data_IF_969427326884
#
_entry.id   IF_969427326884
#
_cell.length_a   1.000
_cell.length_b   1.000
_cell.length_c   1.000
_cell.angle_alpha   90.00
_cell.angle_beta   90.00
_cell.angle_gamma   90.00
#
_symmetry.space_group_name_H-M   'P 1'
#
loop_
_entity.id
_entity.type
_entity.pdbx_description
1 polymer ?
#
# COMPACT_ATOMS: atom_id res chain seq x y z
N UNK A 1 -20.60 -5.34 -19.00
CA UNK A 1 -20.09 -4.47 -18.37
C UNK A 1 -20.07 -5.22 -17.06
N UNK A 2 -19.01 -6.67 -16.73
CA UNK A 2 -18.93 -7.47 -15.66
C UNK A 2 -17.46 -7.19 -15.60
N UNK A 3 -17.49 -6.60 -13.98
CA UNK A 3 -16.10 -7.87 -13.07
C UNK A 3 -15.34 -6.69 -12.17
N UNK A 4 -16.04 -5.04 -12.28
CA UNK A 4 -15.54 -4.67 -11.07
C UNK A 4 -16.04 -4.96 -10.09
N UNK A 5 -16.87 -5.10 -9.74
CA UNK A 5 -17.90 -5.22 -8.35
C UNK A 5 -17.54 -6.32 -7.97
N UNK A 6 -17.12 -7.54 -8.73
CA UNK A 6 -16.51 -8.96 -7.93
C UNK A 6 -15.46 -8.81 -7.36
N UNK A 7 -14.11 -8.15 -8.01
CA UNK A 7 -12.69 -7.97 -7.57
C UNK A 7 -12.89 -7.00 -6.29
N UNK A 8 -13.65 -5.83 -6.47
CA UNK A 8 -13.80 -5.16 -5.52
C UNK A 8 -14.32 -5.78 -3.99
N UNK A 9 -15.40 -6.14 -4.30
CA UNK A 9 -16.26 -7.66 -2.86
C UNK A 9 -15.76 -8.61 -2.43
N UNK A 10 -14.47 -9.00 -3.47
CA UNK A 10 -13.44 -10.13 -2.95
C UNK A 10 -12.12 -9.11 -1.86
N UNK A 11 -12.15 -7.98 -2.66
CA UNK A 11 -10.83 -7.59 -1.65
C UNK A 11 -11.81 -6.92 -0.84
N UNK A 12 -13.00 -6.53 0.07
CA UNK A 12 -13.10 -6.01 0.65
C UNK A 12 -12.74 -7.05 2.35
N UNK A 13 -12.27 -6.19 3.49
CA UNK A 13 -12.04 -7.01 4.28
C UNK A 13 -10.89 -7.86 3.95
N UNK A 14 -10.03 -7.85 3.04
CA UNK A 14 -8.71 -8.81 3.06
C UNK A 14 -7.75 -7.94 3.10
N UNK A 15 -6.94 -8.49 3.22
CA UNK A 15 -5.13 -8.22 4.02
C UNK A 15 -4.30 -7.97 2.42
N UNK A 16 -3.71 -7.07 2.09
CA UNK A 16 -3.26 -7.75 0.59
C UNK A 16 -1.58 -7.03 1.40
N UNK A 17 -0.74 -7.66 0.59
CA UNK A 17 0.47 -7.86 0.91
C UNK A 17 1.37 -7.25 -0.31
N UNK A 18 2.38 -6.20 -0.90
CA UNK A 18 2.82 -5.47 -1.54
C UNK A 18 4.19 -6.09 -1.65
N UNK A 19 5.02 -6.35 -2.74
CA UNK A 19 6.63 -6.86 -2.52
C UNK A 19 6.71 -5.70 -3.50
N UNK A 20 8.02 -5.17 -3.09
CA UNK A 20 8.79 -4.52 -4.22
C UNK A 20 8.06 -2.89 -4.19
N UNK A 21 7.49 -2.70 -3.02
CA UNK A 21 6.49 -0.86 -3.07
C UNK A 21 7.45 0.06 -3.16
N UNK A 22 8.92 -0.12 -3.94
CA UNK A 22 9.22 1.51 -4.46
C UNK A 22 8.99 1.16 -6.00
N UNK A 23 8.62 0.32 -6.35
CA UNK A 23 8.53 0.02 -7.91
C UNK A 23 7.36 0.99 -8.30
N UNK A 24 7.57 1.43 -9.86
CA UNK A 24 6.65 2.73 -10.55
C UNK A 24 5.25 1.49 -10.03
N UNK A 25 5.20 0.50 -10.68
CA UNK A 25 3.68 -0.18 -10.81
C UNK A 25 2.91 -0.09 -9.50
N UNK A 26 4.25 -0.75 -8.21
CA UNK A 26 3.39 -0.84 -6.89
C UNK A 26 2.94 0.23 -6.46
N UNK A 27 3.69 1.54 -6.49
CA UNK A 27 3.19 2.72 -6.57
C UNK A 27 1.37 3.26 -6.89
N UNK A 28 1.60 3.06 -8.17
CA UNK A 28 0.26 2.76 -8.93
C UNK A 28 -0.93 2.18 -8.07
N UNK A 29 -0.51 0.93 -8.01
CA UNK A 29 -1.48 0.04 -7.42
C UNK A 29 -1.74 0.22 -5.69
N UNK A 30 -0.81 1.10 -5.20
CA UNK A 30 -0.99 1.29 -3.90
C UNK A 30 -2.34 2.46 -3.75
N UNK A 31 -1.71 3.31 -4.69
CA UNK A 31 -2.69 4.57 -5.20
C UNK A 31 -4.23 4.34 -5.83
N UNK A 32 -4.28 2.71 -6.70
CA UNK A 32 -5.33 2.25 -7.27
C UNK A 32 -6.55 1.65 -6.39
N UNK A 33 -5.71 0.83 -5.54
CA UNK A 33 -6.55 0.48 -4.27
C UNK A 33 -7.04 1.19 -3.12
N UNK A 34 -6.26 1.97 -2.72
CA UNK A 34 -6.55 3.33 -1.92
C UNK A 34 -7.88 3.99 -2.35
N UNK A 35 -7.46 4.47 -3.51
CA UNK A 35 -9.05 5.29 -4.48
C UNK A 35 -10.69 4.51 -4.51
N UNK A 36 -10.06 3.51 -5.30
CA UNK A 36 -11.13 2.52 -5.88
C UNK A 36 -11.83 1.77 -4.30
N UNK A 37 -10.70 0.80 -3.72
CA UNK A 37 -11.76 0.44 -2.52
C UNK A 37 -10.70 0.64 -1.03
N UNK A 38 -11.40 1.56 -0.63
CA UNK A 38 -10.53 1.95 0.78
C UNK A 38 -11.17 1.28 2.01
N UNK A 39 -11.84 0.35 1.60
CA UNK A 39 -12.38 -1.17 2.31
C UNK A 39 -11.37 -2.22 2.54
N UNK A 40 -10.40 -2.08 2.43
CA UNK A 40 -9.35 -3.58 3.00
C UNK A 40 -8.75 -3.33 4.26
N UNK A 41 -8.73 -4.33 5.03
CA UNK A 41 -8.60 -4.47 6.27
C UNK A 41 -7.06 -3.96 7.08
N UNK A 42 -6.10 -3.90 5.63
CA UNK A 42 -4.38 -3.89 5.85
C UNK A 42 -4.09 -3.76 4.55
N UNK A 43 -3.10 -3.34 4.47
CA UNK A 43 -2.11 -3.09 3.47
C UNK A 43 -0.41 -3.06 4.12
N UNK A 44 0.08 -4.18 3.42
CA UNK A 44 0.88 -4.22 3.88
C UNK A 44 2.54 -4.23 3.02
N UNK A 45 3.40 -3.36 3.07
CA UNK A 45 4.40 -2.79 2.44
C UNK A 45 5.67 -3.53 2.47
N UNK A 46 6.08 -4.29 1.69
CA UNK A 46 7.36 -5.00 1.88
C UNK A 46 8.47 -3.97 1.37
N UNK A 47 9.09 -3.05 1.87
CA UNK A 47 10.60 -2.21 1.74
C UNK A 47 12.01 -3.38 1.96
N UNK A 48 12.85 -2.74 1.49
CA UNK A 48 14.17 -3.39 1.59
C UNK A 48 14.95 -1.86 2.40
N UNK A 49 14.95 -1.99 3.57
CA UNK A 49 16.15 -1.61 4.54
C UNK A 49 16.48 -1.71 5.54
N UNK A 50 17.69 -1.23 6.30
CA UNK A 50 18.27 -1.56 6.87
C UNK A 50 17.63 -1.58 8.44
N UNK A 51 16.51 -0.38 8.17
CA UNK A 51 15.95 -0.56 9.67
C UNK A 51 14.22 0.14 9.86
N UNK A 52 13.89 0.16 10.99
CA UNK A 52 12.03 0.40 10.06
C UNK A 52 12.17 2.67 9.90
N UNK A 53 13.20 3.02 10.39
CA UNK A 53 13.18 4.33 10.33
C UNK A 53 13.74 4.82 9.02
N UNK A 54 14.92 4.48 7.82
CA UNK A 54 15.47 4.32 7.00
C UNK A 54 14.03 3.50 6.16
N UNK A 55 13.29 2.59 6.42
CA UNK A 55 12.43 1.94 6.00
C UNK A 55 10.75 3.51 5.76
N UNK A 56 10.65 3.87 6.57
CA UNK A 56 9.88 4.70 7.13
C UNK A 56 10.51 5.76 5.85
N UNK A 57 11.09 6.22 6.16
CA UNK A 57 11.82 7.98 5.37
C UNK A 57 11.60 7.23 3.91
N UNK A 58 12.13 6.12 3.25
CA UNK A 58 12.01 5.41 1.76
C UNK A 58 10.45 5.51 1.42
N UNK A 59 9.45 5.11 2.27
CA UNK A 59 8.16 4.95 2.05
C UNK A 59 7.81 6.59 2.19
N UNK A 60 8.06 7.50 2.63
CA UNK A 60 7.79 8.90 2.87
C UNK A 60 8.05 9.74 1.18
N UNK A 61 9.30 9.33 0.86
CA UNK A 61 10.06 9.50 -0.11
C UNK A 61 9.99 9.07 -1.54
N UNK A 62 9.16 8.24 -1.40
CA UNK A 62 9.04 7.22 -2.43
C UNK A 62 7.72 7.19 -3.01
N UNK A 63 7.00 6.64 -2.10
CA UNK A 63 5.71 6.21 -1.90
C UNK A 63 4.55 7.29 -1.76
N UNK A 64 5.24 8.35 -0.65
CA UNK A 64 3.90 9.07 -0.41
C UNK A 64 4.77 10.32 -1.29
N UNK A 65 4.58 10.59 -2.89
CA UNK A 65 4.56 11.56 -3.43
C UNK A 65 3.30 12.29 -3.24
N UNK A 66 3.39 12.85 -2.47
CA UNK A 66 2.23 14.74 -2.47
C UNK A 66 0.89 14.76 -2.34
N UNK A 67 0.16 13.43 -2.34
CA UNK A 67 -1.06 13.77 -2.65
C UNK A 67 -2.21 12.84 -1.52
N UNK A 68 -1.84 11.78 -0.97
CA UNK A 68 -2.55 11.14 -0.31
C UNK A 68 -2.78 11.47 1.44
N UNK A 69 -2.35 11.96 2.05
CA UNK A 69 -2.13 12.27 3.55
C UNK A 69 -3.53 11.81 4.16
N UNK A 70 -4.74 12.43 3.60
CA UNK A 70 -6.12 12.50 4.49
C UNK A 70 -6.64 10.86 4.01
N UNK A 71 -6.19 10.07 3.52
CA UNK A 71 -6.90 8.81 3.09
C UNK A 71 -6.20 7.45 3.86
N UNK A 72 -4.87 7.73 4.14
CA UNK A 72 -4.15 6.79 4.56
C UNK A 72 -4.89 6.54 6.32
N UNK A 73 -5.46 7.33 6.90
CA UNK A 73 -5.78 7.48 8.55
C UNK A 73 -6.91 6.07 8.68
N UNK A 74 -8.00 5.74 7.55
CA UNK A 74 -8.59 4.56 8.05
C UNK A 74 -7.70 3.23 7.49
N UNK A 75 -6.34 3.35 6.60
CA UNK A 75 -6.11 2.01 6.53
C UNK A 75 -4.22 1.74 7.20
N UNK A 76 -4.62 0.71 7.96
CA UNK A 76 -3.73 0.62 9.07
C UNK A 76 -2.63 -0.09 7.91
N UNK A 77 -1.50 1.06 7.26
CA UNK A 77 -0.70 0.19 6.39
C UNK A 77 0.83 0.23 7.53
N UNK A 78 1.38 -1.13 7.56
CA UNK A 78 2.61 -1.79 8.25
C UNK A 78 3.54 -2.00 7.43
N UNK A 79 4.42 -1.44 7.18
CA UNK A 79 5.98 -1.54 6.75
C UNK A 79 6.73 -3.11 7.24
N UNK A 80 6.61 -3.66 6.26
CA UNK A 80 7.20 -5.07 6.80
C UNK A 80 9.04 -4.68 6.22
N UNK A 81 9.89 -5.06 7.11
CA UNK A 81 11.44 -5.14 6.79
C UNK A 81 11.87 -6.27 6.14
N UNK A 82 12.70 -6.14 4.98
CA UNK A 82 13.62 -7.61 4.93
C UNK A 82 14.87 -7.04 5.14
N UNK A 83 15.35 -7.27 6.16
CA UNK A 83 16.49 -6.83 6.59
C UNK A 83 17.71 -7.49 5.52
N UNK A 84 18.65 -7.16 4.67
CA UNK A 84 19.78 -7.85 4.09
C UNK A 84 20.91 -8.44 5.67
#
# INVERSE_FOLDING_TARGET
>A
MESLGSVLQFLEGKIILITGATGFLAKILVEKVLRVQPKVRKLYLLLRAPDAKAAAHRFQNEIIYNKLQHTADAISLKLVLSRC
#
